data_IF_737287139997
#
_entry.id   IF_737287139997
#
_cell.length_a   1.000
_cell.length_b   1.000
_cell.length_c   1.000
_cell.angle_alpha   90.00
_cell.angle_beta   90.00
_cell.angle_gamma   90.00
#
_symmetry.space_group_name_H-M   'P 1'
#
loop_
_entity.id
_entity.type
_entity.pdbx_description
1 polymer ?
#
# COMPACT_ATOMS: atom_id res chain seq x y z
N UNK A 1 3.79 30.24 -16.16
CA UNK A 1 3.94 30.38 -13.95
C UNK A 1 3.00 29.75 -13.40
N UNK A 2 1.87 29.56 -13.58
CA UNK A 2 1.27 28.60 -12.72
C UNK A 2 1.75 27.11 -11.96
N UNK A 3 2.04 26.33 -13.05
CA UNK A 3 2.51 24.89 -12.71
C UNK A 3 3.89 25.15 -12.05
N UNK A 4 4.77 26.38 -11.97
CA UNK A 4 5.84 26.16 -11.15
C UNK A 4 5.66 26.56 -9.96
N UNK A 5 4.71 27.46 -9.62
CA UNK A 5 3.63 27.36 -7.95
C UNK A 5 3.37 26.39 -7.61
N UNK A 6 2.48 25.38 -8.66
CA UNK A 6 1.79 24.82 -8.05
C UNK A 6 2.73 23.47 -7.43
N UNK A 7 4.10 23.37 -8.49
CA UNK A 7 5.37 22.64 -7.98
C UNK A 7 5.66 23.31 -7.12
N UNK A 8 6.03 24.48 -6.58
CA UNK A 8 6.94 25.42 -5.55
C UNK A 8 5.95 25.13 -4.24
N UNK A 9 4.83 24.82 -4.05
CA UNK A 9 3.83 24.32 -2.78
C UNK A 9 3.90 23.03 -3.03
N UNK A 10 4.23 22.35 -3.64
CA UNK A 10 3.76 20.62 -3.55
C UNK A 10 5.89 20.00 -3.40
N UNK A 11 6.39 20.81 -3.52
CA UNK A 11 7.58 20.48 -3.45
C UNK A 11 8.22 19.65 -2.04
N UNK A 12 7.79 20.66 -0.84
CA UNK A 12 7.77 20.60 0.70
C UNK A 12 7.32 18.93 1.29
N UNK A 13 6.42 18.02 0.68
CA UNK A 13 6.48 16.54 1.06
C UNK A 13 6.85 15.67 0.43
N UNK A 14 7.91 16.17 -0.55
CA UNK A 14 8.93 15.40 -1.65
C UNK A 14 9.78 14.64 -0.40
N UNK A 15 10.61 15.37 0.00
CA UNK A 15 11.67 14.14 0.95
C UNK A 15 10.92 13.50 1.74
N UNK A 16 9.76 13.73 2.60
CA UNK A 16 9.10 12.57 3.17
C UNK A 16 8.36 11.02 2.21
N UNK A 17 7.93 11.76 1.50
CA UNK A 17 7.29 10.58 0.42
C UNK A 17 8.75 9.86 0.08
N UNK A 18 9.59 10.15 -0.38
CA UNK A 18 10.36 9.58 -0.88
C UNK A 18 11.55 8.72 0.41
N UNK A 19 11.52 9.61 1.85
CA UNK A 19 11.97 8.56 2.68
C UNK A 19 10.92 7.44 3.17
N UNK A 20 9.73 7.68 3.19
CA UNK A 20 8.79 6.91 3.55
C UNK A 20 8.60 5.63 2.38
N UNK A 21 8.87 5.79 0.97
CA UNK A 21 8.97 4.89 -0.10
C UNK A 21 10.28 4.20 -0.10
N UNK A 22 11.20 4.81 0.37
CA UNK A 22 12.60 4.05 0.66
C UNK A 22 12.23 2.81 1.64
N UNK A 23 11.65 3.20 2.67
CA UNK A 23 11.60 2.54 3.75
C UNK A 23 10.33 1.31 3.41
N UNK A 24 9.38 1.72 3.06
CA UNK A 24 8.28 0.92 2.24
C UNK A 24 8.77 -0.35 1.52
N UNK A 25 9.84 0.03 0.08
CA UNK A 25 10.17 -0.97 -0.50
C UNK A 25 10.76 -1.69 0.03
N UNK A 26 11.97 -1.24 0.95
CA UNK A 26 13.00 -2.33 1.86
C UNK A 26 12.05 -3.45 2.36
N UNK A 27 11.16 -2.82 3.29
CA UNK A 27 10.34 -3.78 3.99
C UNK A 27 9.42 -4.67 2.97
N UNK A 28 8.70 -4.37 2.01
CA UNK A 28 8.61 -5.18 0.59
C UNK A 28 9.44 -6.56 0.23
N UNK A 29 10.81 -6.27 0.35
CA UNK A 29 11.70 -6.48 -0.42
C UNK A 29 11.91 -8.00 1.06
N UNK A 30 12.07 -7.18 2.43
CA UNK A 30 12.30 -8.17 3.18
C UNK A 30 11.36 -8.96 3.44
N UNK A 31 10.09 -8.86 3.44
CA UNK A 31 9.06 -9.70 2.73
C UNK A 31 8.92 -10.60 1.94
N UNK A 32 9.27 -10.42 0.88
CA UNK A 32 9.68 -10.99 0.12
C UNK A 32 10.74 -11.78 -0.21
N UNK A 33 11.97 -11.70 0.83
CA UNK A 33 12.81 -12.86 0.55
C UNK A 33 12.30 -14.08 1.99
N UNK A 34 11.62 -13.49 2.52
CA UNK A 34 11.05 -14.60 3.82
C UNK A 34 9.69 -15.54 3.55
N UNK A 35 9.07 -14.54 2.64
CA UNK A 35 8.00 -15.43 1.74
C UNK A 35 7.40 -14.81 0.31
N UNK A 36 8.41 -16.09 -0.46
CA UNK A 36 8.37 -15.55 -1.67
C UNK A 36 6.89 -16.18 -2.84
N UNK A 37 7.16 -14.96 -3.80
CA UNK A 37 6.13 -15.02 -4.56
C UNK A 37 4.86 -14.93 -4.47
N UNK A 38 3.55 -15.09 -4.82
CA UNK A 38 2.32 -15.12 -4.58
C UNK A 38 1.94 -15.03 -3.94
N UNK A 39 1.79 -15.65 -2.07
CA UNK A 39 1.74 -15.47 -0.95
C UNK A 39 2.61 -14.37 -0.26
N UNK A 40 3.22 -13.87 -0.86
CA UNK A 40 4.26 -12.39 0.43
C UNK A 40 3.64 -11.63 -0.63
N UNK A 41 3.37 -11.37 -1.92
CA UNK A 41 2.70 -10.26 -2.27
C UNK A 41 1.14 -9.93 -2.13
N UNK A 42 0.52 -10.90 -1.65
CA UNK A 42 -0.80 -11.12 -1.04
C UNK A 42 -0.65 -10.50 0.13
N UNK A 43 -0.01 -10.72 1.57
CA UNK A 43 0.43 -10.27 2.56
C UNK A 43 0.51 -8.92 2.37
N UNK A 44 1.52 -8.53 1.60
CA UNK A 44 2.21 -7.22 2.22
C UNK A 44 0.96 -6.21 1.22
N UNK A 45 -0.20 -6.39 0.52
CA UNK A 45 -1.15 -5.83 -0.32
C UNK A 45 -1.77 -5.59 0.70
N UNK A 46 -2.65 -7.06 1.14
CA UNK A 46 -3.82 -7.06 2.12
C UNK A 46 -3.24 -6.49 3.62
N UNK A 47 -2.15 -6.30 3.85
CA UNK A 47 -1.49 -5.77 5.30
C UNK A 47 -1.73 -4.22 5.00
N UNK A 48 -0.78 -3.71 3.82
CA UNK A 48 -0.75 -2.15 3.50
C UNK A 48 -2.27 -1.81 3.32
N UNK A 49 -2.88 -2.42 2.96
CA UNK A 49 -4.91 -2.20 2.69
C UNK A 49 -5.59 -1.60 4.28
N UNK A 50 -5.26 -2.38 4.98
CA UNK A 50 -5.23 -2.76 6.28
C UNK A 50 -4.90 -1.31 6.83
N UNK A 51 -3.10 -0.85 7.25
CA UNK A 51 -3.00 0.25 7.46
C UNK A 51 -3.04 1.36 6.95
N UNK A 52 -3.63 1.59 5.62
CA UNK A 52 -3.60 2.85 4.88
C UNK A 52 -5.17 3.22 5.62
N UNK A 53 -6.14 2.17 5.93
CA UNK A 53 -7.53 2.44 6.73
C UNK A 53 -7.22 2.94 7.43
N UNK A 54 -6.32 2.59 8.61
CA UNK A 54 -5.80 2.95 9.97
C UNK A 54 -5.90 4.49 9.75
N UNK A 55 -4.92 4.71 9.16
CA UNK A 55 -4.18 5.60 9.05
C UNK A 55 -4.90 6.83 8.79
N UNK A 56 -5.95 6.79 7.32
CA UNK A 56 -6.63 7.80 6.93
C UNK A 56 -7.75 8.22 8.17
N UNK A 57 -8.18 6.94 9.31
CA UNK A 57 -9.32 7.30 9.97
C UNK A 57 -8.50 7.81 11.43
N UNK A 58 -7.71 7.61 11.58
CA UNK A 58 -6.83 8.19 13.01
C UNK A 58 -6.18 9.58 12.91
N UNK A 59 -4.96 9.57 11.96
CA UNK A 59 -4.31 10.41 11.64
C UNK A 59 -4.86 11.71 11.22
N UNK A 60 -5.69 11.56 9.96
CA UNK A 60 -6.28 12.67 9.74
C UNK A 60 -7.71 12.97 10.17
N UNK A 61 -8.21 12.56 11.07
CA UNK A 61 -9.09 12.77 12.09
C UNK A 61 -8.21 14.28 13.50
N UNK A 62 -6.75 13.58 13.70
CA UNK A 62 -6.54 14.43 14.64
C UNK A 62 -5.62 15.60 14.39
N UNK A 63 -5.64 16.24 13.53
CA UNK A 63 -5.11 17.45 13.19
C UNK A 63 -3.08 17.07 12.64
N UNK A 64 -2.99 15.76 12.57
CA UNK A 64 -1.38 15.62 12.70
C UNK A 64 -0.80 16.35 11.44
N UNK A 65 0.51 16.60 11.95
CA UNK A 65 1.40 17.69 11.04
C UNK A 65 1.24 17.01 9.54
N UNK A 66 1.64 18.16 8.72
CA UNK A 66 0.94 17.99 7.15
C UNK A 66 1.86 17.13 6.52
N UNK A 67 3.38 16.09 7.00
CA UNK A 67 4.41 16.05 6.52
C UNK A 67 4.00 14.25 6.70
N UNK A 68 3.03 14.16 7.62
CA UNK A 68 3.18 12.89 8.25
C UNK A 68 2.06 11.98 6.74
N UNK A 69 1.02 12.46 6.62
CA UNK A 69 0.46 11.56 5.37
C UNK A 69 0.75 11.25 4.44
N UNK A 70 1.99 12.20 3.70
CA UNK A 70 2.50 12.11 2.52
C UNK A 70 3.77 11.03 2.71
N UNK A 71 4.17 11.23 4.17
CA UNK A 71 4.84 9.81 4.63
C UNK A 71 5.06 8.77 4.51
N UNK A 72 3.48 8.32 5.39
CA UNK A 72 3.18 7.43 5.65
C UNK A 72 2.40 6.38 4.74
N UNK A 73 1.10 7.57 3.88
CA UNK A 73 0.21 7.07 2.98
C UNK A 73 1.46 7.22 1.86
N UNK A 74 1.49 7.88 1.01
CA UNK A 74 2.43 8.05 0.08
C UNK A 74 3.19 7.45 -0.37
N UNK A 75 4.49 7.42 0.49
CA UNK A 75 5.70 7.23 0.90
C UNK A 75 5.48 5.49 1.57
N UNK A 76 5.48 5.44 2.90
CA UNK A 76 5.65 3.89 2.96
C UNK A 76 5.17 2.86 2.74
N UNK A 77 3.34 2.83 2.77
CA UNK A 77 2.38 2.39 2.33
C UNK A 77 2.38 2.05 0.76
N UNK A 78 2.90 3.38 -0.57
CA UNK A 78 2.91 3.01 -1.33
C UNK A 78 4.09 2.18 -1.89
N UNK A 79 5.43 2.36 -1.33
CA UNK A 79 6.09 1.93 -1.55
C UNK A 79 6.39 0.11 -0.94
N UNK A 80 5.73 0.17 0.39
CA UNK A 80 5.04 -1.68 0.75
C UNK A 80 4.23 -2.17 0.02
N UNK A 81 3.26 -1.67 -0.88
CA UNK A 81 2.15 -2.21 -1.69
C UNK A 81 2.92 -2.75 -3.23
N UNK A 82 2.16 -3.49 -4.01
CA UNK A 82 2.75 -3.43 -5.04
C UNK A 82 1.13 -4.06 -5.86
N UNK A 83 0.85 -3.23 -6.82
CA UNK A 83 0.05 -4.02 -8.04
C UNK A 83 0.84 -4.30 -9.43
N UNK A 84 1.68 -3.95 -9.85
CA UNK A 84 2.91 -4.58 -10.79
C UNK A 84 3.24 -5.91 -10.47
N UNK A 85 3.77 -6.32 -9.39
CA UNK A 85 3.85 -7.44 -9.04
C UNK A 85 2.85 -8.66 -8.81
N UNK A 86 1.77 -7.62 -8.22
CA UNK A 86 0.25 -8.97 -8.13
C UNK A 86 -0.32 -9.32 -9.73
N UNK A 87 0.28 -8.35 -10.53
CA UNK A 87 -0.73 -8.72 -11.81
C UNK A 87 0.61 -9.48 -12.63
N UNK A 88 1.86 -9.35 -12.20
CA UNK A 88 3.27 -10.77 -12.55
C UNK A 88 2.47 -11.57 -11.99
N UNK A 89 2.66 -11.93 -10.88
CA UNK A 89 2.20 -13.01 -10.13
C UNK A 89 0.82 -14.15 -10.27
N UNK A 90 -0.12 -12.80 -10.93
CA UNK A 90 -1.07 -13.72 -11.15
C UNK A 90 -1.23 -14.29 -13.01
N UNK A 91 -0.33 -13.42 -13.62
CA UNK A 91 -0.06 -13.29 -15.04
C UNK A 91 0.34 -14.88 -15.00
N UNK A 92 1.77 -15.25 -13.83
CA UNK A 92 2.64 -16.17 -14.13
C UNK A 92 1.60 -17.83 -13.89
N UNK A 93 0.55 -17.63 -12.58
CA UNK A 93 -0.45 -18.46 -12.92
C UNK A 93 -0.92 -19.19 -14.02
N UNK A 94 -1.71 -18.34 -14.69
CA UNK A 94 -2.49 -18.15 -15.60
C UNK A 94 -1.33 -19.11 -16.64
N UNK A 95 -0.38 -18.41 -16.82
CA UNK A 95 0.64 -18.91 -18.08
C UNK A 95 1.12 -20.81 -17.49
N UNK A 96 1.12 -21.01 -16.53
CA UNK A 96 1.35 -21.91 -15.99
C UNK A 96 0.45 -22.52 -16.13
N UNK A 97 -0.58 -22.51 -16.84
CA UNK A 97 -1.98 -23.59 -16.58
C UNK A 97 -2.86 -23.27 -15.66
N UNK A 98 -2.40 -22.43 -14.57
CA UNK A 98 -3.34 -22.95 -13.40
C UNK A 98 -4.24 -21.92 -12.79
N UNK A 99 -4.97 -22.26 -14.57
CA UNK A 99 -6.04 -20.76 -14.39
C UNK A 99 -7.29 -20.44 -13.17
N UNK A 100 -7.48 -21.48 -12.42
CA UNK A 100 -8.64 -21.39 -11.32
C UNK A 100 -7.77 -20.90 -9.90
N UNK A 101 -6.43 -21.15 -9.85
CA UNK A 101 -6.08 -20.33 -9.09
C UNK A 101 -5.27 -18.79 -9.39
N UNK A 102 -4.96 -18.54 -10.02
CA UNK A 102 -4.52 -17.43 -10.82
C UNK A 102 -6.13 -16.28 -10.81
N UNK A 103 -7.18 -16.84 -11.33
CA UNK A 103 -8.26 -16.07 -10.87
C UNK A 103 -8.71 -15.96 -9.33
N UNK A 104 -8.56 -16.94 -8.54
CA UNK A 104 -8.78 -17.19 -7.01
C UNK A 104 -7.60 -15.88 -6.62
N UNK A 105 -6.41 -15.98 -6.67
CA UNK A 105 -5.60 -14.99 -6.47
C UNK A 105 -5.88 -13.41 -7.36
N UNK A 106 -6.50 -13.49 -7.92
CA UNK A 106 -6.52 -12.35 -8.86
C UNK A 106 -8.31 -11.62 -7.51
N UNK A 107 -9.04 -12.54 -7.67
CA UNK A 107 -10.62 -11.45 -6.58
C UNK A 107 -10.44 -12.28 -5.45
N UNK A 108 -9.94 -12.80 -5.25
CA UNK A 108 -9.11 -12.99 -3.52
C UNK A 108 -8.15 -11.75 -3.36
N UNK A 109 -7.42 -11.70 -3.84
CA UNK A 109 -6.92 -10.14 -3.17
C UNK A 109 -7.35 -8.82 -3.44
N UNK A 110 -7.83 -9.02 -4.19
CA UNK A 110 -8.68 -7.90 -4.21
C UNK A 110 -9.59 -7.65 -3.17
N UNK A 111 -10.52 -8.48 -3.44
CA UNK A 111 -11.71 -8.72 -2.23
C UNK A 111 -11.43 -8.47 -0.69
N UNK A 112 -9.75 -9.09 -0.49
CA UNK A 112 -9.35 -9.07 0.66
C UNK A 112 -8.62 -7.83 0.97
N UNK A 113 -8.01 -7.16 0.03
CA UNK A 113 -7.75 -5.80 0.29
C UNK A 113 -8.73 -4.99 0.67
N UNK A 114 -9.96 -4.65 -0.41
CA UNK A 114 -11.11 -4.14 0.25
C UNK A 114 -11.36 -4.15 1.32
N UNK A 115 -11.82 -5.64 2.05
CA UNK A 115 -12.18 -6.14 3.52
C UNK A 115 -11.21 -5.61 4.53
N UNK A 116 -9.86 -5.93 4.25
CA UNK A 116 -8.91 -5.15 5.43
C UNK A 116 -9.23 -3.87 4.93
N UNK A 117 -8.94 -2.81 4.19
CA UNK A 117 -9.41 -1.62 4.01
C UNK A 117 -10.58 -1.00 5.13
N UNK A 118 -11.21 -1.50 4.70
CA UNK A 118 -12.83 -1.37 5.28
C UNK A 118 -12.62 -1.90 7.01
N UNK A 119 -11.56 -2.93 7.48
CA UNK A 119 -11.60 -3.31 8.66
C UNK A 119 -10.89 -2.61 9.61
N UNK A 120 -9.71 -1.79 8.64
CA UNK A 120 -8.52 -0.61 9.05
C UNK A 120 -8.78 0.48 9.62
N UNK A 121 -10.33 0.78 8.49
CA UNK A 121 -10.63 2.31 9.10
C UNK A 121 -12.12 2.11 10.66
N UNK A 122 -12.63 0.51 10.24
CA UNK A 122 -13.51 0.22 11.74
C UNK A 122 -12.80 0.40 12.61
N UNK A 123 -11.63 -0.35 12.64
CA UNK A 123 -10.30 -0.77 13.95
C UNK A 123 -9.81 1.52 14.23
N UNK A 124 -9.53 1.68 13.14
CA UNK A 124 -9.49 3.05 13.54
C UNK A 124 -9.75 4.29 14.25
N UNK A 125 -11.53 3.78 14.32
CA UNK A 125 -12.65 4.39 14.88
C UNK A 125 -12.42 4.09 16.34
N UNK A 126 -12.34 2.70 16.98
CA UNK A 126 -11.96 3.06 18.21
C UNK A 126 -11.30 3.43 19.04
N UNK A 127 -9.71 4.20 18.25
CA UNK A 127 -8.73 4.64 18.88
C UNK A 127 -9.40 6.53 18.65
N UNK A 128 -10.50 6.67 18.36
CA UNK A 128 -11.47 8.22 18.31
C UNK A 128 -12.14 8.76 19.77
#
# INVERSE_FOLDING_TARGET
>A
MVISEVLRGQSRPVPAVAAGGVLGALARWAVGLALPGPPGTFLINVVGCFAIGVVLTVLIARGAHPLLRPFLATGVLGGFTTFSTYAVDAQRLLLEGRIGLGAAYLVGTLAAALVATWAGMWAGRWFH
#
